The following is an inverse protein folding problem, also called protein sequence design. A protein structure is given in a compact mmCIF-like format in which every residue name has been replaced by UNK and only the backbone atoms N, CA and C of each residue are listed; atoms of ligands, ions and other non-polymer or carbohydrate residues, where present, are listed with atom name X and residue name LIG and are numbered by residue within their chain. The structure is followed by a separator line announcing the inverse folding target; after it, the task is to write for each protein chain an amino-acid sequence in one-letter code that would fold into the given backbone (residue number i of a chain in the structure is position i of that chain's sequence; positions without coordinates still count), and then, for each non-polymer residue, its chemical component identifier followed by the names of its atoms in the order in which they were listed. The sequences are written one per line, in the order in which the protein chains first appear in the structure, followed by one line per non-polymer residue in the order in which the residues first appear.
data_IF_996157229179
#
_entry.id   IF_996157229179
#
_cell.length_a   1.000
_cell.length_b   1.000
_cell.length_c   1.000
_cell.angle_alpha   90.00
_cell.angle_beta   90.00
_cell.angle_gamma   90.00
#
_symmetry.space_group_name_H-M   'P 1'
#
loop_
_entity.id
_entity.type
_entity.pdbx_description
1 polymer ?
#
# COMPACT_ATOMS: atom_id res chain seq x y z
N UNK A 1 -23.80 33.31 -43.25
CA UNK A 1 -22.63 32.53 -43.30
C UNK A 1 -22.37 32.23 -41.90
N UNK A 2 -21.87 31.09 -41.24
CA UNK A 2 -21.94 30.31 -40.19
C UNK A 2 -20.69 29.42 -40.48
N UNK A 3 -19.40 30.39 -40.02
CA UNK A 3 -18.36 29.65 -39.94
C UNK A 3 -18.37 28.53 -39.00
N UNK A 4 -18.09 27.13 -39.40
CA UNK A 4 -17.96 25.99 -38.50
C UNK A 4 -16.68 26.11 -38.25
N UNK A 5 -15.86 25.79 -36.67
CA UNK A 5 -15.46 24.43 -36.04
C UNK A 5 -13.44 24.76 -36.79
N UNK A 6 -13.19 24.87 -35.80
CA UNK A 6 -11.83 23.96 -35.33
C UNK A 6 -11.64 23.99 -34.24
N UNK A 7 -12.37 23.69 -33.04
CA UNK A 7 -11.89 23.69 -31.69
C UNK A 7 -10.56 23.15 -31.89
N UNK A 8 -9.69 23.75 -32.13
CA UNK A 8 -8.17 22.98 -31.71
C UNK A 8 -7.91 23.84 -30.12
N UNK A 9 -9.18 23.26 -29.47
CA UNK A 9 -8.52 22.86 -27.55
C UNK A 9 -7.52 22.59 -27.81
N UNK A 10 -6.40 22.32 -28.00
CA UNK A 10 -5.34 21.37 -27.57
C UNK A 10 -5.70 20.57 -26.25
N UNK A 11 -6.95 19.71 -26.16
CA UNK A 11 -6.95 18.96 -25.28
C UNK A 11 -5.10 18.58 -24.88
N UNK A 12 -4.46 19.23 -24.39
CA UNK A 12 -3.14 18.70 -23.61
C UNK A 12 -3.80 17.66 -22.78
N UNK A 13 -3.44 16.24 -23.12
CA UNK A 13 -4.19 14.89 -22.55
C UNK A 13 -3.56 15.51 -20.99
N UNK A 14 -3.89 16.06 -20.22
CA UNK A 14 -3.33 16.21 -19.11
C UNK A 14 -3.11 14.67 -18.63
N UNK A 15 -1.72 14.23 -18.72
CA UNK A 15 -0.89 13.51 -18.13
C UNK A 15 -1.29 13.99 -17.02
N UNK A 16 -2.36 14.07 -15.79
CA UNK A 16 -2.40 13.66 -14.68
C UNK A 16 -1.86 12.16 -14.80
N UNK A 17 -0.43 12.04 -14.54
CA UNK A 17 0.46 11.07 -13.71
C UNK A 17 -0.60 11.68 -12.47
N UNK A 18 -1.28 11.34 -11.67
CA UNK A 18 -2.17 11.01 -10.59
C UNK A 18 -0.29 11.26 -9.33
N UNK A 19 -0.29 11.41 -9.13
CA UNK A 19 1.16 11.45 -8.37
C UNK A 19 1.07 10.17 -6.98
N UNK A 20 1.21 8.94 -7.31
CA UNK A 20 0.91 7.88 -6.39
C UNK A 20 1.28 8.66 -5.00
N UNK A 21 0.80 9.02 -4.21
CA UNK A 21 0.86 9.53 -3.13
C UNK A 21 0.98 8.28 -2.15
N UNK A 22 2.59 8.15 -1.83
CA UNK A 22 2.90 6.38 -1.40
C UNK A 22 1.99 6.09 0.27
N UNK A 23 2.26 5.19 0.53
CA UNK A 23 2.18 4.53 1.64
C UNK A 23 3.10 4.35 2.87
N UNK A 24 3.13 5.06 3.99
CA UNK A 24 3.64 4.44 4.99
C UNK A 24 3.60 3.79 5.94
N UNK A 25 4.06 2.58 6.73
CA UNK A 25 3.64 1.75 6.96
C UNK A 25 5.00 1.52 7.91
N UNK A 26 4.13 1.53 8.93
CA UNK A 26 5.21 0.78 10.29
C UNK A 26 4.73 -0.39 11.12
N UNK A 27 5.96 -1.50 10.90
CA UNK A 27 5.66 -3.38 11.60
C UNK A 27 5.99 -2.74 13.31
N UNK A 28 5.79 -3.64 13.59
CA UNK A 28 6.14 -3.81 15.23
C UNK A 28 6.23 -5.22 15.64
N UNK A 29 7.34 -5.62 16.28
CA UNK A 29 7.38 -7.00 16.35
C UNK A 29 6.60 -7.60 17.30
N UNK A 30 5.90 -6.55 18.45
CA UNK A 30 5.22 -7.15 19.53
C UNK A 30 3.41 -6.22 19.55
N UNK A 31 2.68 -7.03 20.16
CA UNK A 31 1.31 -6.46 20.12
C UNK A 31 1.16 -4.97 20.83
N UNK A 32 0.20 -4.61 20.00
CA UNK A 32 0.17 -2.90 20.72
C UNK A 32 1.40 -1.77 20.35
N UNK A 33 1.71 -2.19 19.22
CA UNK A 33 2.54 -1.42 18.31
C UNK A 33 3.80 -1.11 19.51
N UNK A 34 4.38 -1.92 20.07
CA UNK A 34 5.67 -1.92 20.75
C UNK A 34 7.00 -2.80 20.15
N UNK A 35 7.76 -2.64 20.73
CA UNK A 35 9.20 -3.96 20.35
C UNK A 35 9.93 -2.75 19.71
N UNK A 36 10.77 -3.75 18.41
CA UNK A 36 11.47 -3.75 17.69
C UNK A 36 10.53 -3.17 16.42
N UNK A 37 10.89 -2.31 15.98
CA UNK A 37 10.19 -1.13 14.90
C UNK A 37 10.66 -1.08 13.49
N UNK A 38 9.88 -0.68 12.52
CA UNK A 38 10.75 -1.51 10.64
C UNK A 38 9.64 -0.29 10.62
N UNK A 39 10.08 0.59 9.39
CA UNK A 39 9.24 1.35 8.50
C UNK A 39 9.44 1.32 6.92
N UNK A 40 8.56 0.52 6.35
CA UNK A 40 7.89 0.70 4.77
C UNK A 40 7.40 1.57 3.92
N UNK A 41 8.15 2.25 3.22
CA UNK A 41 7.55 3.35 2.24
C UNK A 41 7.19 2.69 1.26
N UNK A 42 6.35 2.79 0.28
CA UNK A 42 5.69 2.49 -0.96
C UNK A 42 5.70 3.61 -1.70
N UNK A 43 6.39 3.92 -2.31
CA UNK A 43 6.18 5.14 -3.12
C UNK A 43 5.83 5.31 -4.66
N UNK A 44 5.77 3.84 -5.02
CA UNK A 44 4.99 3.62 -6.70
C UNK A 44 4.41 1.78 -6.72
N UNK A 45 3.92 2.30 -7.36
CA UNK A 45 2.37 1.29 -7.63
C UNK A 45 3.25 -0.26 -8.25
N UNK A 46 2.84 -1.39 -7.35
CA UNK A 46 3.29 -2.95 -7.59
C UNK A 46 4.84 -3.11 -7.65
N UNK A 47 5.52 -2.79 -6.89
CA UNK A 47 7.10 -2.45 -6.22
C UNK A 47 6.65 -3.27 -4.85
N UNK A 48 7.02 -4.52 -4.69
CA UNK A 48 7.31 -5.80 -3.72
C UNK A 48 9.37 -5.40 -3.38
N UNK A 49 8.23 -5.37 -1.90
CA UNK A 49 9.25 -4.91 -0.96
C UNK A 49 9.06 -6.43 0.19
N UNK A 50 10.72 -6.93 0.65
CA UNK A 50 10.99 -7.82 1.65
C UNK A 50 10.88 -6.82 3.31
N UNK A 51 10.48 -7.88 3.84
CA UNK A 51 10.28 -7.31 5.25
C UNK A 51 11.73 -7.22 5.39
N UNK A 52 12.53 -6.33 6.39
CA UNK A 52 14.04 -6.88 6.94
C UNK A 52 13.90 -7.93 8.15
N UNK A 53 14.93 -8.90 7.59
CA UNK A 53 15.68 -10.08 8.07
C UNK A 53 14.90 -9.83 10.07
N UNK A 54 15.22 -8.52 10.64
CA UNK A 54 14.54 -8.26 11.95
C UNK A 54 13.33 -8.81 12.53
N UNK A 55 12.17 -8.50 11.55
CA UNK A 55 11.05 -8.37 11.31
C UNK A 55 10.09 -9.46 10.69
N UNK A 56 11.20 -9.88 9.63
CA UNK A 56 10.23 -11.35 8.43
C UNK A 56 9.70 -11.95 9.65
N UNK A 57 8.74 -12.48 9.97
CA UNK A 57 7.88 -13.63 10.26
C UNK A 57 7.78 -12.89 11.71
N UNK A 58 8.11 -12.17 11.81
CA UNK A 58 7.66 -11.05 13.55
C UNK A 58 6.99 -10.70 14.30
N UNK A 59 6.27 -9.53 12.73
CA UNK A 59 5.21 -8.66 13.34
C UNK A 59 4.26 -9.28 13.37
N UNK A 60 3.80 -8.81 14.85
CA UNK A 60 2.51 -8.82 15.26
C UNK A 60 1.25 -7.28 15.74
N UNK A 61 2.08 -6.62 15.26
CA UNK A 61 1.35 -5.65 14.91
C UNK A 61 1.49 -4.14 14.10
N UNK A 62 0.88 -3.49 13.32
CA UNK A 62 1.12 -2.66 11.89
C UNK A 62 0.31 -1.39 11.97
N UNK A 63 0.73 -0.31 11.57
CA UNK A 63 -0.48 0.40 10.85
C UNK A 63 0.14 1.41 9.80
N UNK A 64 -0.87 1.90 9.18
CA UNK A 64 -0.28 2.58 8.00
C UNK A 64 -1.03 4.02 7.93
N UNK A 65 -0.47 5.22 7.26
CA UNK A 65 -0.74 5.84 6.86
C UNK A 65 -0.74 6.38 5.36
N UNK A 66 -1.29 6.82 4.79
CA UNK A 66 -1.01 7.79 3.20
C UNK A 66 -0.35 8.99 3.81
N UNK A 67 0.30 9.07 2.63
CA UNK A 67 1.48 10.36 2.57
C UNK A 67 0.83 11.30 1.97
N UNK A 68 -0.04 11.30 0.83
CA UNK A 68 -0.74 13.01 0.45
C UNK A 68 -2.30 12.36 0.55
N UNK A 69 -3.21 13.35 0.57
CA UNK A 69 -4.25 13.29 0.37
C UNK A 69 -5.14 13.07 -0.98
N UNK A 70 -4.06 12.79 -1.89
CA UNK A 70 -4.59 12.51 -3.25
C UNK A 70 -5.63 11.40 -2.78
N UNK A 71 -7.20 11.67 -3.46
CA UNK A 71 -8.16 10.90 -3.66
C UNK A 71 -7.33 9.36 -4.25
N UNK A 72 -7.09 8.39 -3.40
CA UNK A 72 -6.99 7.08 -3.51
C UNK A 72 -8.23 6.79 -3.99
N UNK A 73 -8.50 5.53 -5.49
CA UNK A 73 -9.93 4.70 -5.68
C UNK A 73 -9.86 3.61 -4.77
N UNK A 74 -11.06 3.77 -4.86
CA UNK A 74 -11.76 2.69 -4.15
C UNK A 74 -11.01 0.62 -4.40
N UNK A 75 -10.10 1.30 -5.14
CA UNK A 75 -9.31 -0.40 -5.28
C UNK A 75 -7.66 0.05 -5.28
N UNK A 76 -7.03 0.55 -4.60
CA UNK A 76 -5.84 0.41 -4.07
C UNK A 76 -5.46 0.25 -2.69
N UNK A 77 -5.03 -0.91 -2.89
CA UNK A 77 -4.79 -2.37 -1.78
C UNK A 77 -3.48 -2.14 -2.01
N UNK A 78 -3.41 -2.34 0.45
CA UNK A 78 -1.87 -3.01 0.56
C UNK A 78 -2.26 -4.23 0.69
N UNK A 79 -1.44 -5.16 0.23
CA UNK A 79 -0.81 -6.55 0.33
C UNK A 79 0.27 -6.91 1.46
N UNK A 80 -0.09 -7.75 1.76
CA UNK A 80 0.72 -8.44 3.20
C UNK A 80 1.03 -10.05 2.72
N UNK A 81 2.17 -10.69 2.38
CA UNK A 81 2.42 -11.98 1.82
C UNK A 81 3.22 -12.81 3.54
N UNK A 82 2.90 -14.07 3.35
CA UNK A 82 3.32 -15.44 4.27
C UNK A 82 5.10 -15.47 3.69
N UNK A 83 5.43 -15.04 2.60
CA UNK A 83 6.33 -14.95 1.93
C UNK A 83 7.30 -14.62 1.34
N UNK A 84 8.68 -14.34 1.62
CA UNK A 84 9.57 -12.80 0.42
C UNK A 84 8.83 -12.98 -0.88
N UNK A 85 9.63 -12.00 -1.75
CA UNK A 85 9.19 -11.63 -3.06
C UNK A 85 7.90 -11.52 -3.53
N UNK A 86 6.51 -11.00 -2.70
CA UNK A 86 5.35 -11.22 -2.54
C UNK A 86 5.06 -12.11 -3.69
N UNK A 87 5.68 -13.63 -3.61
CA UNK A 87 5.66 -14.97 -3.84
C UNK A 87 4.15 -15.47 -3.47
N UNK A 88 3.16 -16.13 -4.20
CA UNK A 88 1.76 -16.65 -3.69
C UNK A 88 1.63 -17.49 -2.77
N UNK A 89 1.66 -16.98 -1.37
CA UNK A 89 1.38 -18.10 -0.36
C UNK A 89 0.34 -17.23 0.36
N UNK A 90 -0.18 -17.09 1.68
CA UNK A 90 -0.87 -16.70 2.37
C UNK A 90 -0.81 -15.06 2.55
N UNK A 91 -2.09 -14.41 1.82
CA UNK A 91 -2.13 -13.19 1.92
C UNK A 91 -3.07 -12.55 2.89
N UNK A 92 -2.88 -11.30 3.27
CA UNK A 92 -3.58 -10.29 3.99
C UNK A 92 -3.69 -8.58 2.56
N UNK A 93 -5.06 -8.38 3.06
CA UNK A 93 -5.43 -7.49 2.26
C UNK A 93 -6.40 -5.99 2.81
N UNK A 94 -5.59 -5.00 2.77
CA UNK A 94 -6.24 -4.17 3.52
C UNK A 94 -6.17 -3.16 2.32
N UNK A 95 -7.76 -2.09 2.23
CA UNK A 95 -7.45 -0.75 1.73
C UNK A 95 -6.20 0.51 2.25
N UNK A 96 -5.18 0.80 0.90
CA UNK A 96 -4.80 1.49 0.85
C UNK A 96 -4.85 3.24 1.77
N UNK A 97 -5.90 3.32 1.44
CA UNK A 97 -6.50 4.98 1.27
C UNK A 97 -7.15 5.37 2.40
N UNK A 98 -7.16 4.41 3.35
CA UNK A 98 -7.16 5.05 4.62
C UNK A 98 -6.11 4.51 6.07
N UNK A 99 -6.02 5.82 6.58
CA UNK A 99 -5.77 5.57 7.63
C UNK A 99 -6.02 4.84 8.40
N UNK A 100 -5.50 3.53 9.13
CA UNK A 100 -6.06 2.49 9.85
C UNK A 100 -4.53 1.56 10.59
N UNK A 101 -4.86 0.51 11.22
CA UNK A 101 -3.51 -0.22 12.15
C UNK A 101 -4.68 -1.63 12.94
N UNK A 102 -3.55 -2.48 12.98
CA UNK A 102 -3.90 -3.53 13.71
C UNK A 102 -3.38 -3.76 15.03
N UNK A 103 -3.73 -3.48 16.15
CA UNK A 103 -2.99 -3.56 17.30
C UNK A 103 -2.78 -4.96 17.83
N UNK A 104 -3.25 -5.78 17.12
CA UNK A 104 -2.87 -7.07 17.13
C UNK A 104 -3.57 -7.83 15.68
N UNK A 105 -2.10 -8.37 15.62
CA UNK A 105 -2.53 -9.69 13.99
C UNK A 105 -2.93 -10.86 13.78
N UNK A 106 -3.40 -11.19 15.52
CA UNK A 106 -3.67 -12.70 15.23
C UNK A 106 -5.58 -12.46 15.47
N UNK A 107 -5.84 -11.39 15.14
CA UNK A 107 -7.21 -10.66 14.55
C UNK A 107 -7.29 -10.95 13.65
N UNK A 108 -6.61 -11.03 12.72
CA UNK A 108 -6.46 -11.44 11.09
C UNK A 108 -6.12 -12.75 10.34
N UNK A 109 -5.54 -13.20 11.74
CA UNK A 109 -5.06 -14.74 11.15
C UNK A 109 -3.42 -14.62 10.61
N UNK A 110 -2.96 -12.84 10.43
CA UNK A 110 -1.56 -12.95 10.25
C UNK A 110 -0.59 -12.66 10.92
N UNK A 111 -0.55 -13.30 12.36
CA UNK A 111 0.36 -12.83 12.95
C UNK A 111 1.73 -13.54 12.94
N UNK A 112 2.92 -12.65 13.16
CA UNK A 112 4.18 -13.35 12.75
C UNK A 112 4.21 -14.08 11.54
N UNK A 113 3.45 -13.73 10.39
CA UNK A 113 3.70 -14.41 9.25
C UNK A 113 4.60 -13.41 8.19
N UNK A 114 4.38 -12.08 8.45
CA UNK A 114 4.64 -11.10 7.60
C UNK A 114 5.90 -11.18 7.06
N UNK A 115 6.19 -11.04 5.43
CA UNK A 115 7.28 -11.66 4.99
C UNK A 115 7.65 -10.33 3.78
N UNK A 116 6.88 -9.98 3.38
CA UNK A 116 6.86 -9.41 1.93
C UNK A 116 5.98 -8.36 1.58
N UNK A 117 5.45 -7.55 1.25
CA UNK A 117 4.58 -5.94 1.27
C UNK A 117 4.49 -5.69 0.03
N UNK A 118 3.26 -5.51 -0.89
CA UNK A 118 3.50 -4.36 -1.86
C UNK A 118 2.15 -3.53 -2.15
N UNK A 119 2.12 -2.76 -2.74
CA UNK A 119 1.26 -1.93 -3.12
C UNK A 119 0.27 -2.22 -4.66
N UNK A 120 -0.91 -2.83 -4.25
CA UNK A 120 -1.98 -3.31 -5.94
C UNK A 120 -3.01 -2.08 -5.70
N UNK A 121 -3.44 -2.00 -7.32
CA UNK A 121 -3.87 -1.03 -8.30
C UNK A 121 -4.87 -1.85 -8.73
N UNK A 122 -6.19 -2.40 -8.34
CA UNK A 122 -6.83 -3.03 -9.18
C UNK A 122 -7.95 -2.27 -10.22
N UNK A 123 -7.46 -2.37 -11.28
CA UNK A 123 -8.64 -1.43 -12.74
C UNK A 123 -9.86 -2.55 -12.93
N UNK A 124 -10.73 -2.66 -12.47
CA UNK A 124 -11.56 -3.14 -12.59
C UNK A 124 -12.18 -2.62 -14.09
#
# INVERSE_FOLDING_TARGET
MINAVSYAVFITMLNMRVAFAGVLIEFFKDTNFKGLRDIGILNERLECFNLRERLDNQTSSLRWTPTVTVKYSHNDWLVFYDKPDCNGGDQFHVFANESNYFSDLADSHFDKKISSYQYLVVRL
#
